data_IF_252846109670
#
_entry.id   IF_252846109670
#
_cell.length_a   1.000
_cell.length_b   1.000
_cell.length_c   1.000
_cell.angle_alpha   90.00
_cell.angle_beta   90.00
_cell.angle_gamma   90.00
#
_symmetry.space_group_name_H-M   'P 1'
#
loop_
_entity.id
_entity.type
_entity.pdbx_description
1 polymer ?
#
# COMPACT_ATOMS: atom_id res chain seq x y z
N UNK A 1 -16.27 -6.24 -10.10
CA UNK A 1 -16.12 -4.97 -9.15
C UNK A 1 -15.48 -5.54 -8.13
N UNK A 2 -14.37 -5.54 -7.97
CA UNK A 2 -12.90 -5.51 -6.70
C UNK A 2 -13.55 -4.27 -5.69
N UNK A 3 -14.80 -4.52 -5.21
CA UNK A 3 -15.08 -3.38 -3.79
C UNK A 3 -13.87 -3.66 -2.80
N UNK A 4 -13.17 -2.52 -2.85
CA UNK A 4 -11.87 -1.70 -2.58
C UNK A 4 -12.21 -1.23 -1.29
N UNK A 5 -12.84 -2.28 -0.30
CA UNK A 5 -13.78 -1.84 0.86
C UNK A 5 -12.36 -2.10 2.22
N UNK A 6 -11.16 -2.84 2.09
CA UNK A 6 -10.35 -2.89 2.63
C UNK A 6 -8.76 -2.72 2.62
N UNK A 7 -8.34 -1.74 3.04
CA UNK A 7 -7.18 -1.61 3.12
C UNK A 7 -6.22 -2.65 3.63
N UNK A 8 -5.42 -2.70 2.45
CA UNK A 8 -4.61 -4.03 3.23
C UNK A 8 -4.15 -4.05 4.22
N UNK A 9 -4.29 -5.31 4.76
CA UNK A 9 -3.93 -5.65 6.24
C UNK A 9 -2.39 -5.67 6.76
N UNK A 10 -2.12 -5.57 7.76
CA UNK A 10 -0.55 -5.57 7.89
C UNK A 10 -0.37 -6.97 7.53
N UNK A 11 -1.02 -8.25 8.11
CA UNK A 11 -0.85 -9.91 7.70
C UNK A 11 -0.39 -10.19 6.08
N UNK A 12 -1.45 -9.00 5.38
CA UNK A 12 -1.59 -9.22 3.81
C UNK A 12 0.26 -8.49 3.55
N UNK A 13 0.38 -7.61 3.97
CA UNK A 13 1.93 -6.93 3.51
C UNK A 13 2.81 -8.15 3.50
N UNK A 14 3.18 -8.21 4.94
CA UNK A 14 3.58 -8.96 5.51
C UNK A 14 4.26 -10.66 4.68
N UNK A 15 2.70 -11.26 4.79
CA UNK A 15 2.63 -12.54 3.15
C UNK A 15 3.73 -11.90 1.58
N UNK A 16 3.06 -10.36 1.48
CA UNK A 16 3.29 -10.35 -0.15
C UNK A 16 4.79 -10.59 0.40
N UNK A 17 5.33 -9.50 1.08
CA UNK A 17 6.68 -9.08 1.54
C UNK A 17 7.83 -10.60 1.29
N UNK A 18 7.07 -11.66 2.44
CA UNK A 18 7.40 -12.71 2.69
C UNK A 18 7.84 -13.53 1.03
N UNK A 19 6.78 -13.76 0.39
CA UNK A 19 6.45 -14.00 -0.88
C UNK A 19 7.48 -13.12 -2.05
N UNK A 20 7.89 -12.10 -2.30
CA UNK A 20 8.55 -11.04 -2.70
C UNK A 20 10.39 -11.66 -2.33
N UNK A 21 10.49 -10.94 -1.25
CA UNK A 21 11.80 -11.44 -0.79
C UNK A 21 12.72 -12.21 -0.53
N UNK A 22 11.28 -13.75 0.03
CA UNK A 22 11.94 -14.89 0.55
C UNK A 22 12.67 -14.65 1.94
N UNK A 23 12.34 -13.66 2.91
CA UNK A 23 12.49 -13.40 4.01
C UNK A 23 11.92 -14.13 5.59
N UNK A 24 12.39 -14.15 5.91
CA UNK A 24 11.80 -14.79 7.56
C UNK A 24 10.80 -14.27 7.83
N UNK A 25 9.65 -14.47 8.42
CA UNK A 25 8.53 -14.69 9.18
C UNK A 25 8.57 -13.43 10.04
N UNK A 26 9.68 -13.20 10.80
CA UNK A 26 10.12 -11.91 11.87
C UNK A 26 10.52 -10.69 10.91
N UNK A 27 11.06 -10.95 10.23
CA UNK A 27 11.67 -9.78 9.04
C UNK A 27 10.78 -9.13 8.28
N UNK A 28 9.97 -10.40 7.69
CA UNK A 28 8.49 -9.61 6.87
C UNK A 28 7.98 -8.97 7.20
N UNK A 29 7.32 -9.48 9.02
CA UNK A 29 6.60 -8.49 9.94
C UNK A 29 7.35 -7.01 10.29
N UNK A 30 8.67 -7.02 10.47
CA UNK A 30 9.05 -5.67 10.39
C UNK A 30 8.92 -4.94 9.83
N UNK A 31 9.33 -5.22 8.29
CA UNK A 31 9.12 -4.34 7.45
C UNK A 31 7.81 -3.94 6.94
N UNK A 32 6.83 -5.18 7.46
CA UNK A 32 5.76 -4.93 7.11
C UNK A 32 4.92 -3.86 7.97
N UNK A 33 5.40 -3.90 9.33
CA UNK A 33 5.05 -2.49 10.02
C UNK A 33 5.61 -1.41 9.22
N UNK A 34 6.37 -0.87 9.41
CA UNK A 34 7.14 -0.06 8.88
C UNK A 34 6.76 0.69 7.10
N UNK A 35 5.95 -0.41 6.37
CA UNK A 35 5.11 -0.07 4.73
C UNK A 35 4.31 0.42 5.38
N UNK A 36 3.53 -0.42 6.34
CA UNK A 36 1.96 0.01 7.09
C UNK A 36 1.90 1.56 7.69
N UNK A 37 3.34 1.86 8.29
CA UNK A 37 3.41 2.97 8.77
C UNK A 37 3.74 4.22 8.26
N UNK A 38 4.26 3.89 7.15
CA UNK A 38 4.76 4.90 5.98
C UNK A 38 3.71 5.02 4.71
N UNK A 39 2.68 4.39 5.07
CA UNK A 39 1.10 4.17 4.31
C UNK A 39 0.22 4.97 5.02
N UNK A 40 0.07 4.61 6.46
CA UNK A 40 -0.65 5.76 7.00
C UNK A 40 -0.44 7.34 7.19
N UNK A 41 1.17 7.25 7.14
CA UNK A 41 1.65 9.03 7.06
C UNK A 41 1.38 9.51 5.70
N UNK A 42 1.20 8.98 4.28
CA UNK A 42 1.68 9.07 3.12
C UNK A 42 -0.28 9.26 3.20
N UNK A 43 -1.39 8.65 3.89
CA UNK A 43 -2.44 9.46 3.80
C UNK A 43 -2.81 10.23 4.82
N UNK A 44 -2.08 10.08 5.84
CA UNK A 44 -2.18 11.43 6.67
C UNK A 44 -1.84 12.89 6.20
N UNK A 45 -0.96 12.60 5.31
CA UNK A 45 -0.38 14.24 4.97
C UNK A 45 -1.46 14.36 3.14
N UNK A 46 -1.94 13.47 3.38
CA UNK A 46 -2.72 13.86 1.84
C UNK A 46 -2.41 13.15 0.65
N UNK A 47 -0.91 12.57 0.42
CA UNK A 47 -0.10 11.80 -0.89
C UNK A 47 -1.08 10.77 -1.23
N UNK A 48 -2.19 9.71 -0.50
CA UNK A 48 -2.42 8.83 -1.23
C UNK A 48 -4.15 8.54 -0.02
N UNK A 49 -5.27 8.15 -0.79
CA UNK A 49 -6.37 8.18 -0.13
C UNK A 49 -6.64 6.75 0.28
N UNK A 50 -5.69 5.86 -0.24
CA UNK A 50 -5.46 4.45 0.58
C UNK A 50 -4.82 3.24 -0.58
N UNK A 51 -4.71 2.14 -0.12
CA UNK A 51 -3.81 1.10 -0.67
C UNK A 51 -4.76 -0.18 -0.56
N UNK A 52 -4.34 -1.09 -1.63
CA UNK A 52 -4.95 -2.28 -1.80
C UNK A 52 -4.01 -3.34 -2.49
N UNK A 53 -4.45 -4.74 -2.65
CA UNK A 53 -4.18 -5.37 -3.42
C UNK A 53 -4.80 -5.76 -4.83
N UNK A 54 -4.14 -5.69 -5.74
CA UNK A 54 -4.82 -6.07 -7.45
C UNK A 54 -5.09 -7.74 -7.18
N UNK A 55 -5.60 -7.74 -8.36
CA UNK A 55 -5.81 -9.28 -8.81
C UNK A 55 -4.73 -9.74 -8.94
N UNK A 56 -3.82 -9.08 -9.20
CA UNK A 56 -2.25 -9.59 -9.59
C UNK A 56 -1.41 -10.00 -7.73
N UNK A 57 -2.00 -9.59 -7.07
CA UNK A 57 -1.57 -9.89 -5.62
C UNK A 57 -0.11 -8.63 -5.26
N UNK A 58 -0.09 -7.42 -6.16
CA UNK A 58 0.47 -6.14 -5.59
C UNK A 58 -0.04 -5.64 -5.22
N UNK A 59 0.96 -5.48 -4.26
CA UNK A 59 -0.45 -3.72 -3.56
C UNK A 59 0.29 -2.21 -4.06
N UNK A 60 -0.89 -1.66 -4.66
CA UNK A 60 -1.20 -0.69 -5.09
C UNK A 60 -1.61 0.35 -4.30
N UNK A 61 -1.17 1.36 -4.65
CA UNK A 61 -1.95 2.47 -4.06
C UNK A 61 -2.24 3.38 -4.69
N UNK A 62 -3.14 3.96 -3.62
CA UNK A 62 -4.78 4.67 -4.80
C UNK A 62 -4.00 6.60 -4.31
N UNK A 63 -3.45 7.29 -5.32
CA UNK A 63 -3.39 7.97 -4.79
C UNK A 63 -4.37 9.44 -4.30
N UNK A 64 -3.99 10.40 -3.88
CA UNK A 64 -5.24 11.57 -3.94
C UNK A 64 -5.02 12.08 -4.90
N UNK A 65 -6.07 13.19 -5.35
CA UNK A 65 -7.07 14.12 -6.12
C UNK A 65 -5.82 15.31 -6.54
N UNK A 66 -5.57 15.41 -5.20
CA UNK A 66 -4.25 16.13 -4.49
C UNK A 66 -2.80 15.69 -5.46
N UNK A 67 -2.35 14.58 -5.26
CA UNK A 67 -1.15 14.21 -5.77
C UNK A 67 -1.54 14.18 -7.28
N UNK A 68 -2.95 13.58 -8.20
CA UNK A 68 -3.04 13.58 -9.25
C UNK A 68 -2.76 14.74 -10.10
N UNK A 69 -3.46 15.54 -9.45
CA UNK A 69 -3.16 17.17 -10.40
C UNK A 69 -1.92 17.40 -10.43
N UNK A 70 -0.99 17.00 -9.73
CA UNK A 70 0.47 17.41 -9.54
C UNK A 70 1.37 16.44 -9.87
N UNK A 71 0.66 15.37 -10.21
CA UNK A 71 1.62 13.75 -11.43
C UNK A 71 1.44 14.42 -12.40
N UNK A 72 -0.44 14.96 -12.88
CA UNK A 72 -0.93 14.56 -14.41
C UNK A 72 -1.63 16.06 -14.30
N UNK A 73 -0.35 17.63 -14.91
CA UNK A 73 -0.73 18.72 -14.76
C UNK A 73 -1.74 19.09 -16.27
N UNK A 74 -2.13 17.99 -17.00
CA UNK A 74 -2.70 17.64 -18.35
C UNK A 74 -4.44 17.64 -18.08
N UNK A 75 -5.32 18.55 -18.27
CA UNK A 75 -5.55 19.13 -19.10
C UNK A 75 -6.28 20.73 -19.37
#
# INVERSE_FOLDING_TARGET
MADVTQSASLASIAAYLKLTHECDEQTAMVEAKEVMQNLVTMRQKGFITGWYFDAHGHLELLPSEAILKRINPTK
#
